data_IF_093295032902
#
_entry.id   IF_093295032902
#
_cell.length_a   1.000
_cell.length_b   1.000
_cell.length_c   1.000
_cell.angle_alpha   90.00
_cell.angle_beta   90.00
_cell.angle_gamma   90.00
#
_symmetry.space_group_name_H-M   'P 1'
#
loop_
_entity.id
_entity.type
_entity.pdbx_description
1 polymer ?
#
# COMPACT_ATOMS: atom_id res chain seq x y z
N UNK A 1 8.27 21.36 -4.88
CA UNK A 1 8.18 20.64 -3.86
C UNK A 1 8.83 19.04 -4.34
N UNK A 2 9.47 19.22 -5.82
CA UNK A 2 10.13 17.99 -6.24
C UNK A 2 11.33 18.32 -6.84
N UNK A 3 12.65 18.38 -6.35
CA UNK A 3 13.94 18.39 -6.89
C UNK A 3 13.83 18.06 -8.77
N UNK A 4 14.40 19.16 -9.15
CA UNK A 4 14.22 18.20 -10.73
C UNK A 4 15.22 17.60 -11.44
N UNK A 5 16.57 17.70 -10.46
CA UNK A 5 17.78 17.07 -10.33
C UNK A 5 18.01 15.63 -9.97
N UNK A 6 17.58 15.40 -8.81
CA UNK A 6 17.65 14.40 -8.01
C UNK A 6 16.32 13.88 -7.47
N UNK A 7 15.47 14.39 -7.82
CA UNK A 7 13.94 13.90 -7.79
C UNK A 7 13.62 13.50 -6.30
N UNK A 8 14.23 14.47 -5.32
CA UNK A 8 13.74 14.38 -4.08
C UNK A 8 12.52 15.34 -4.23
N UNK A 9 12.10 15.18 -2.58
CA UNK A 9 10.82 15.77 -2.46
C UNK A 9 11.11 16.83 -1.13
N UNK A 10 10.23 17.80 -1.11
CA UNK A 10 10.34 18.78 0.00
C UNK A 10 9.01 18.45 0.46
N UNK A 11 8.77 18.19 1.48
CA UNK A 11 7.76 17.82 2.94
C UNK A 11 6.95 18.72 3.42
N UNK A 12 7.79 19.60 4.01
CA UNK A 12 7.03 20.91 4.62
C UNK A 12 7.61 22.04 4.49
N UNK A 13 6.44 22.95 3.84
CA UNK A 13 6.75 24.19 3.82
C UNK A 13 6.23 25.18 4.72
N UNK A 14 6.43 26.31 5.10
CA UNK A 14 6.05 27.26 6.05
C UNK A 14 4.33 28.50 5.13
N UNK A 15 3.62 28.37 5.91
CA UNK A 15 2.87 29.59 5.30
C UNK A 15 2.87 30.39 5.99
N UNK A 16 2.66 31.78 4.76
CA UNK A 16 2.68 32.12 3.66
C UNK A 16 3.65 32.18 2.92
N UNK A 17 5.12 32.00 3.52
CA UNK A 17 6.25 32.34 2.34
C UNK A 17 6.40 31.21 1.49
N UNK A 18 6.01 29.95 1.98
CA UNK A 18 6.53 28.90 1.12
C UNK A 18 7.89 28.26 1.00
N UNK A 19 8.69 28.70 2.26
CA UNK A 19 9.85 28.47 2.26
C UNK A 19 10.00 26.91 3.00
N UNK A 20 11.42 26.22 2.94
CA UNK A 20 11.79 25.13 3.72
C UNK A 20 11.59 25.02 5.11
N UNK A 21 10.47 24.81 5.80
CA UNK A 21 10.53 24.11 7.10
C UNK A 21 11.17 23.01 7.13
N UNK A 22 10.92 22.23 6.05
CA UNK A 22 11.50 20.80 6.67
C UNK A 22 11.67 19.62 5.47
N UNK A 23 12.58 19.68 5.23
CA UNK A 23 13.39 18.31 4.11
C UNK A 23 12.62 17.37 4.24
N UNK A 24 12.48 16.66 5.69
CA UNK A 24 11.68 14.93 5.52
C UNK A 24 11.11 15.43 6.81
N UNK A 25 9.62 14.21 7.01
CA UNK A 25 9.33 14.15 7.58
C UNK A 25 9.26 13.21 8.35
N UNK A 26 8.50 12.24 6.89
CA UNK A 26 8.18 10.67 7.26
C UNK A 26 8.22 10.23 5.66
N UNK A 27 8.73 8.85 5.71
CA UNK A 27 8.91 8.23 4.41
C UNK A 27 7.54 8.08 3.42
N UNK A 28 6.53 7.70 4.44
CA UNK A 28 5.56 7.59 3.50
C UNK A 28 4.83 9.01 2.42
N UNK A 29 5.29 10.14 2.99
CA UNK A 29 5.05 11.66 1.76
C UNK A 29 5.45 11.08 0.26
N UNK A 30 6.47 10.48 0.17
CA UNK A 30 7.05 10.13 -1.01
C UNK A 30 6.64 9.24 -2.07
N UNK A 31 6.00 8.04 -1.54
CA UNK A 31 5.24 7.22 -2.01
C UNK A 31 4.01 7.87 -2.49
N UNK A 32 2.63 8.90 -1.63
CA UNK A 32 1.85 9.40 -1.78
C UNK A 32 1.74 10.58 -2.74
N UNK A 33 3.12 11.40 -2.71
CA UNK A 33 3.49 12.25 -4.00
C UNK A 33 3.76 11.27 -4.92
N UNK A 34 4.55 10.32 -5.30
CA UNK A 34 4.52 9.63 -6.62
C UNK A 34 3.07 9.23 -6.81
N UNK A 35 2.74 8.79 -6.26
CA UNK A 35 1.24 8.18 -6.54
C UNK A 35 0.17 9.63 -6.98
N UNK A 36 -0.18 10.67 -6.50
CA UNK A 36 -0.34 11.48 -6.71
C UNK A 36 0.31 12.03 -8.07
N UNK A 37 0.93 12.26 -8.49
CA UNK A 37 1.69 12.65 -9.85
C UNK A 37 1.09 11.78 -10.87
N UNK A 38 1.24 10.08 -10.73
CA UNK A 38 1.05 9.13 -11.52
C UNK A 38 -0.39 9.14 -11.63
N UNK A 39 -1.43 9.56 -10.86
CA UNK A 39 -2.74 9.62 -11.11
C UNK A 39 -3.07 10.89 -11.41
N UNK A 40 -2.64 12.18 -11.68
CA UNK A 40 -2.95 13.39 -12.06
C UNK A 40 -2.16 13.01 -13.73
N UNK A 41 -0.79 12.58 -13.55
CA UNK A 41 -0.53 11.49 -15.34
C UNK A 41 -1.45 10.76 -16.02
N UNK A 42 -2.77 10.06 -15.36
CA UNK A 42 -4.01 9.46 -15.81
C UNK A 42 -4.84 10.36 -16.09
N UNK A 43 -5.25 11.01 -15.70
CA UNK A 43 -6.19 11.97 -15.93
C UNK A 43 -5.72 12.93 -17.03
N UNK A 44 -4.70 13.88 -17.09
CA UNK A 44 -4.34 14.71 -18.10
C UNK A 44 -3.61 14.36 -19.12
N UNK A 45 -2.96 13.48 -19.18
CA UNK A 45 -1.95 12.34 -19.85
C UNK A 45 -0.27 13.91 -20.24
N UNK A 46 -0.29 14.23 -18.97
CA UNK A 46 1.20 15.48 -19.53
C UNK A 46 2.14 14.36 -19.11
N UNK A 47 3.01 14.56 -20.15
CA UNK A 47 4.41 13.59 -20.04
C UNK A 47 5.23 13.72 -18.86
N UNK A 48 5.43 15.38 -18.27
CA UNK A 48 6.18 15.27 -17.14
C UNK A 48 5.82 15.05 -15.90
N UNK A 49 4.49 14.65 -15.55
CA UNK A 49 4.08 13.81 -14.02
C UNK A 49 4.59 12.41 -14.82
N UNK A 50 4.43 11.86 -15.99
CA UNK A 50 5.11 10.08 -15.79
C UNK A 50 6.52 10.10 -15.61
N UNK A 51 7.28 11.01 -16.10
CA UNK A 51 8.44 11.34 -16.35
C UNK A 51 9.30 11.75 -14.67
N UNK A 52 8.74 12.64 -14.05
CA UNK A 52 8.86 12.49 -12.69
C UNK A 52 8.48 11.51 -11.82
N UNK A 53 7.85 10.96 -11.52
CA UNK A 53 6.96 9.92 -11.25
C UNK A 53 8.70 8.47 -11.69
N UNK A 54 9.02 8.57 -12.53
CA UNK A 54 10.18 7.02 -13.10
C UNK A 54 11.21 7.77 -12.55
N UNK A 55 11.55 9.43 -12.75
CA UNK A 55 12.73 9.73 -12.04
C UNK A 55 12.75 9.72 -10.43
N UNK A 56 11.68 9.83 -9.50
CA UNK A 56 11.40 9.22 -8.05
C UNK A 56 11.65 7.66 -8.12
N UNK A 57 11.07 6.90 -8.74
CA UNK A 57 11.28 5.20 -8.89
C UNK A 57 13.07 4.98 -8.92
N UNK A 58 13.73 5.68 -9.61
CA UNK A 58 14.96 5.29 -10.36
C UNK A 58 15.62 5.70 -8.56
N UNK A 59 14.94 6.80 -8.35
CA UNK A 59 15.89 7.50 -7.04
C UNK A 59 15.34 6.27 -5.82
N UNK A 60 14.23 6.12 -5.66
CA UNK A 60 13.68 5.12 -4.62
C UNK A 60 14.05 3.53 -4.77
N UNK A 61 14.47 3.21 -6.05
CA UNK A 61 15.35 1.69 -6.39
C UNK A 61 16.90 1.68 -5.48
N UNK A 62 17.67 3.12 -6.28
CA UNK A 62 18.40 3.36 -5.77
C UNK A 62 18.85 3.20 -4.16
N UNK A 63 17.93 4.03 -3.56
CA UNK A 63 17.83 4.14 -2.26
C UNK A 63 17.14 2.66 -1.50
N UNK A 64 16.78 2.06 -2.04
CA UNK A 64 16.29 0.18 -1.34
C UNK A 64 15.16 0.61 -0.66
N UNK A 65 14.38 1.44 -1.26
CA UNK A 65 12.55 2.35 -0.37
C UNK A 65 11.92 0.71 0.38
N UNK A 66 12.38 0.15 -1.23
CA UNK A 66 11.31 -1.39 -0.73
C UNK A 66 11.26 -2.20 0.75
N UNK A 67 12.54 -1.46 1.43
CA UNK A 67 12.81 -1.88 2.88
C UNK A 67 11.81 -1.36 4.38
N UNK A 68 11.01 -0.42 3.53
CA UNK A 68 10.64 -0.09 4.62
C UNK A 68 8.84 -0.13 4.53
N UNK A 69 8.29 -1.18 3.51
CA UNK A 69 7.13 -2.06 3.63
C UNK A 69 6.45 -0.52 3.36
N UNK A 70 6.18 -0.15 2.67
CA UNK A 70 5.15 1.49 2.38
C UNK A 70 4.21 0.79 1.39
N UNK A 71 2.71 1.11 1.81
CA UNK A 71 1.66 0.86 0.69
C UNK A 71 1.49 1.61 -0.15
N UNK A 72 1.55 3.06 -0.02
CA UNK A 72 1.55 3.99 -0.65
C UNK A 72 2.20 3.39 -2.13
N UNK A 73 3.80 3.20 -1.99
CA UNK A 73 4.57 2.85 -3.15
C UNK A 73 4.02 1.34 -3.65
N UNK A 74 3.39 0.39 -2.77
CA UNK A 74 2.61 -0.73 -3.87
C UNK A 74 1.64 -0.73 -4.20
N UNK A 75 0.85 0.96 -4.21
CA UNK A 75 -0.51 1.64 -4.58
C UNK A 75 0.29 2.05 -6.16
N UNK A 76 1.37 2.97 -5.50
CA UNK A 76 1.87 3.53 -7.02
C UNK A 76 2.83 2.87 -7.90
N UNK A 77 3.54 1.83 -7.54
CA UNK A 77 4.15 0.92 -8.23
C UNK A 77 2.60 -0.25 -9.29
N UNK A 78 1.84 -0.88 -8.31
CA UNK A 78 0.67 -1.71 -8.82
C UNK A 78 0.02 -0.47 -10.16
N UNK A 79 0.06 0.35 -10.01
CA UNK A 79 -0.56 1.28 -11.22
C UNK A 79 0.54 1.45 -12.17
N UNK A 80 1.73 1.92 -11.87
CA UNK A 80 2.58 2.27 -12.81
C UNK A 80 3.18 1.39 -13.60
N UNK A 81 3.08 0.00 -13.30
CA UNK A 81 3.35 -0.88 -14.15
C UNK A 81 1.92 -1.42 -15.41
N UNK A 82 1.19 -1.13 -14.58
CA UNK A 82 0.08 -1.07 -15.81
C UNK A 82 0.25 0.02 -17.52
N UNK A 83 1.28 1.38 -16.59
CA UNK A 83 1.63 2.13 -17.64
C UNK A 83 2.48 1.96 -18.43
N UNK A 84 3.85 1.33 -17.46
CA UNK A 84 5.02 1.04 -18.34
C UNK A 84 5.83 -0.17 -17.54
N UNK A 85 5.71 -1.31 -17.37
CA UNK A 85 6.09 -2.79 -17.47
C UNK A 85 6.72 -2.98 -17.91
N UNK A 86 8.41 -2.21 -16.58
CA UNK A 86 9.73 -2.64 -16.63
C UNK A 86 10.12 -3.79 -15.89
N UNK A 87 11.02 -4.01 -15.65
CA UNK A 87 11.34 -5.22 -14.61
C UNK A 87 11.42 -4.84 -13.77
N UNK A 88 12.43 -3.69 -13.35
CA UNK A 88 12.82 -2.70 -12.06
C UNK A 88 11.64 -2.44 -11.08
N UNK A 89 10.57 -1.78 -11.91
CA UNK A 89 9.29 -1.50 -11.04
C UNK A 89 9.04 -2.67 -10.77
N UNK A 90 8.86 -3.85 -11.12
CA UNK A 90 8.05 -5.21 -10.80
C UNK A 90 8.97 -6.16 -9.48
N UNK A 91 10.44 -5.48 -10.02
CA UNK A 91 10.81 -6.06 -8.82
C UNK A 91 10.76 -5.48 -7.81
N UNK A 92 10.94 -3.78 -7.46
CA UNK A 92 10.47 -3.45 -6.38
C UNK A 92 9.76 -3.47 -5.67
N UNK A 93 8.01 -3.56 -6.39
CA UNK A 93 6.86 -3.97 -5.81
C UNK A 93 7.09 -5.15 -4.99
N UNK A 94 6.92 -6.54 -5.80
CA UNK A 94 7.50 -7.30 -4.92
C UNK A 94 8.64 -7.29 -3.58
N UNK A 95 9.78 -6.90 -3.88
CA UNK A 95 10.70 -6.94 -2.81
C UNK A 95 9.98 -5.78 -1.38
N UNK A 96 9.17 -4.57 -1.69
CA UNK A 96 8.29 -4.21 -0.91
C UNK A 96 7.39 -5.42 0.52
N UNK A 97 7.39 -6.26 -0.32
CA UNK A 97 6.72 -7.48 0.41
C UNK A 97 7.22 -8.65 0.68
N UNK A 98 8.03 -9.15 -0.22
CA UNK A 98 8.34 -10.46 0.16
C UNK A 98 9.53 -10.92 1.10
N UNK A 99 10.52 -10.04 1.36
CA UNK A 99 11.20 -10.18 2.62
C UNK A 99 10.44 -9.89 4.67
N UNK A 100 8.81 -9.43 4.43
CA UNK A 100 8.34 -8.82 5.44
C UNK A 100 7.02 -10.02 5.18
N UNK A 101 6.49 -10.99 4.53
CA UNK A 101 5.79 -12.09 4.46
C UNK A 101 5.52 -12.47 6.03
N UNK A 102 6.10 -12.79 6.36
CA UNK A 102 6.41 -14.00 7.48
C UNK A 102 5.97 -13.02 8.85
N UNK A 103 6.70 -11.63 8.92
CA UNK A 103 6.24 -10.64 9.98
C UNK A 103 4.73 -10.10 9.84
N UNK A 104 4.48 -9.96 8.64
CA UNK A 104 3.24 -9.81 8.03
C UNK A 104 1.95 -10.96 8.91
N UNK A 105 1.81 -11.85 8.16
CA UNK A 105 1.49 -13.57 8.40
C UNK A 105 1.17 -13.35 10.20
N UNK A 106 2.47 -13.43 10.62
CA UNK A 106 2.30 -14.05 12.35
C UNK A 106 1.94 -12.38 13.12
N UNK A 107 2.06 -11.11 12.34
CA UNK A 107 1.67 -10.37 13.48
C UNK A 107 0.33 -10.18 14.28
N UNK A 108 0.93 -9.79 15.35
CA UNK A 108 -0.56 -10.30 16.92
C UNK A 108 -1.64 -9.67 17.09
N UNK A 109 -1.34 -7.88 15.98
CA UNK A 109 -1.93 -7.02 15.77
C UNK A 109 -3.06 -6.82 14.39
N UNK A 110 -4.02 -6.77 14.56
CA UNK A 110 -4.34 -5.87 13.17
C UNK A 110 -3.55 -4.91 12.43
N UNK A 111 -3.92 -4.09 11.56
CA UNK A 111 -2.41 -3.52 10.67
C UNK A 111 -3.64 -2.97 9.78
N UNK A 112 -3.93 -1.85 9.09
CA UNK A 112 -5.15 -1.44 8.41
C UNK A 112 -4.34 -1.50 6.47
N UNK A 113 -2.88 -1.08 6.79
CA UNK A 113 -2.55 -1.56 5.38
C UNK A 113 -2.12 -2.37 5.08
N UNK A 114 -1.84 -3.76 6.07
CA UNK A 114 -1.39 -4.93 5.12
C UNK A 114 -2.26 -5.34 4.60
N UNK A 115 -3.55 -5.41 4.67
CA UNK A 115 -4.58 -6.16 3.18
C UNK A 115 -4.08 -5.11 1.62
N UNK A 116 -3.82 -3.53 1.72
CA UNK A 116 -3.75 -2.81 0.71
C UNK A 116 -2.49 -3.38 -0.19
N UNK A 117 -1.08 -3.49 1.25
CA UNK A 117 0.04 -4.07 0.45
C UNK A 117 0.08 -5.47 -0.20
N UNK A 118 -0.73 -6.23 0.70
CA UNK A 118 -0.65 -8.00 0.16
C UNK A 118 -1.75 -7.85 -1.44
N UNK A 119 -2.66 -6.76 -1.31
CA UNK A 119 -3.46 -7.03 -2.56
C UNK A 119 -2.63 -6.76 -3.69
N UNK A 120 -2.09 -5.15 -3.50
CA UNK A 120 -1.18 -4.57 -4.60
C UNK A 120 0.03 -5.37 -5.16
N UNK A 121 0.52 -6.05 -4.35
CA UNK A 121 1.52 -7.39 -4.73
C UNK A 121 1.22 -8.40 -5.52
N UNK A 122 -0.07 -8.94 -4.78
CA UNK A 122 -0.72 -10.27 -5.74
C UNK A 122 -0.71 -9.69 -7.18
N UNK A 123 -1.89 -8.33 -7.53
CA UNK A 123 -2.05 -7.45 -8.74
C UNK A 123 -0.79 -7.39 -9.74
N UNK A 124 0.39 -7.28 -9.00
CA UNK A 124 1.60 -6.78 -9.79
C UNK A 124 2.21 -7.79 -10.02
N UNK A 125 1.75 -9.42 -9.68
CA UNK A 125 2.85 -10.60 -9.46
C UNK A 125 1.49 -11.22 -10.70
N UNK A 126 0.31 -10.74 -10.88
CA UNK A 126 -0.27 -11.10 -11.83
C UNK A 126 -0.28 -10.31 -13.10
N UNK A 127 0.18 -9.20 -13.13
CA UNK A 127 0.05 -8.49 -14.54
C UNK A 127 1.90 -8.65 -14.43
N UNK A 128 2.99 -8.78 -13.83
CA UNK A 128 4.05 -9.23 -14.71
C UNK A 128 4.08 -10.75 -14.78
N UNK A 129 3.17 -11.67 -14.43
CA UNK A 129 3.10 -12.91 -15.49
C UNK A 129 2.51 -12.59 -17.01
N UNK A 130 1.06 -11.71 -17.16
CA UNK A 130 0.87 -11.31 -18.16
C UNK A 130 1.40 -10.51 -18.97
N UNK A 131 2.69 -9.52 -18.66
CA UNK A 131 4.40 -9.50 -19.03
C UNK A 131 5.13 -10.02 -19.66
N UNK A 132 4.91 -11.37 -19.12
CA UNK A 132 6.36 -12.26 -19.45
C UNK A 132 7.37 -11.90 -18.40
N UNK A 133 7.16 -11.73 -17.50
CA UNK A 133 8.10 -11.70 -16.11
C UNK A 133 7.91 -12.84 -14.86
N UNK A 134 7.49 -13.79 -15.53
CA UNK A 134 6.97 -14.82 -14.53
C UNK A 134 8.42 -15.32 -13.48
N UNK A 135 9.21 -15.64 -14.92
CA UNK A 135 11.32 -15.63 -13.71
C UNK A 135 11.29 -15.01 -13.09
N UNK A 136 11.16 -13.67 -13.28
CA UNK A 136 11.10 -12.27 -12.11
C UNK A 136 10.44 -12.86 -11.17
N UNK A 137 9.24 -12.81 -10.99
CA UNK A 137 8.37 -13.33 -10.10
C UNK A 137 8.57 -14.43 -9.22
N UNK A 138 8.87 -15.20 -9.81
CA UNK A 138 8.89 -17.20 -9.55
C UNK A 138 10.76 -16.87 -8.22
N UNK A 139 11.55 -16.16 -8.45
CA UNK A 139 12.87 -15.42 -8.02
C UNK A 139 12.97 -14.60 -6.77
N UNK A 140 11.59 -14.33 -6.41
CA UNK A 140 10.84 -13.18 -6.02
C UNK A 140 10.53 -13.14 -4.44
N UNK A 141 9.59 -13.95 -4.73
CA UNK A 141 8.43 -14.25 -3.87
C UNK A 141 7.74 -15.99 -4.07
N UNK A 142 7.55 -16.29 -3.31
CA UNK A 142 6.80 -17.65 -3.03
C UNK A 142 5.03 -16.99 -3.27
N UNK A 143 4.20 -17.14 -3.82
CA UNK A 143 2.65 -17.10 -4.27
C UNK A 143 2.49 -17.58 -3.62
N UNK A 144 2.30 -19.04 -3.66
CA UNK A 144 1.17 -19.71 -2.57
C UNK A 144 1.44 -18.84 -1.38
N UNK A 145 2.54 -19.37 -0.30
CA UNK A 145 2.36 -18.57 0.84
C UNK A 145 2.40 -16.85 0.84
N UNK A 146 2.19 -16.08 0.05
CA UNK A 146 1.36 -15.17 -0.62
C UNK A 146 0.08 -15.30 -0.07
N UNK A 147 -0.52 -15.61 -1.03
CA UNK A 147 -1.84 -16.13 -0.98
C UNK A 147 -2.42 -16.89 0.54
N UNK A 148 -1.95 -17.45 1.16
CA UNK A 148 -2.02 -18.07 2.69
C UNK A 148 -1.94 -17.29 3.55
N UNK A 149 -0.91 -15.96 3.75
CA UNK A 149 -0.87 -14.69 4.35
C UNK A 149 -1.83 -13.82 3.65
N UNK A 150 -2.47 -13.66 2.71
CA UNK A 150 -3.52 -13.32 2.33
C UNK A 150 -4.71 -13.61 3.14
N UNK A 151 -4.68 -14.71 2.74
CA UNK A 151 -6.25 -15.08 3.55
C UNK A 151 -6.15 -14.90 4.86
N UNK A 152 -4.90 -15.49 5.74
CA UNK A 152 -4.51 -15.34 7.03
C UNK A 152 -4.85 -14.16 7.56
N UNK A 153 -4.57 -13.08 7.10
CA UNK A 153 -4.73 -11.41 7.52
C UNK A 153 -6.10 -11.02 7.24
N UNK A 154 -6.41 -11.31 6.08
CA UNK A 154 -8.25 -10.67 5.86
C UNK A 154 -8.89 -11.63 6.59
N UNK A 155 -8.69 -12.86 7.24
CA UNK A 155 -9.66 -13.41 8.58
C UNK A 155 -9.52 -12.88 9.83
N UNK A 156 -7.89 -12.56 10.56
CA UNK A 156 -7.51 -12.32 11.72
C UNK A 156 -7.89 -10.68 11.68
N UNK A 157 -8.09 -9.74 10.59
CA UNK A 157 -8.25 -8.39 10.64
C UNK A 157 -9.96 -8.13 11.00
N UNK A 158 -10.36 -8.88 11.15
CA UNK A 158 -11.99 -9.39 11.45
C UNK A 158 -11.62 -8.86 13.32
N UNK A 159 -10.63 -9.47 13.73
CA UNK A 159 -10.58 -9.21 15.21
C UNK A 159 -10.97 -7.55 15.68
N UNK A 160 -10.54 -6.83 14.86
CA UNK A 160 -10.24 -5.37 14.78
C UNK A 160 -11.16 -5.14 14.37
N UNK A 161 -12.49 -5.50 14.57
CA UNK A 161 -14.04 -4.72 13.86
C UNK A 161 -15.02 -4.76 14.96
N UNK A 162 -15.58 -3.52 15.25
CA UNK A 162 -16.38 -3.43 16.38
C UNK A 162 -17.95 -4.56 15.97
N UNK A 163 -18.04 -5.70 16.50
CA UNK A 163 -19.08 -6.37 16.38
C UNK A 163 -20.20 -6.30 17.52
N UNK A 164 -21.50 -6.15 17.22
CA UNK A 164 -22.17 -5.67 18.02
C UNK A 164 -22.08 -6.20 19.63
N UNK A 165 -21.77 -7.13 20.09
CA UNK A 165 -21.38 -8.30 21.12
C UNK A 165 -20.01 -7.75 21.98
N UNK A 166 -18.79 -6.76 21.15
CA UNK A 166 -18.24 -5.97 22.03
C UNK A 166 -18.64 -4.27 21.84
N UNK A 167 -19.07 -3.65 20.91
CA UNK A 167 -19.36 -2.28 20.88
C UNK A 167 -20.76 -2.34 21.94
N UNK A 168 -21.25 -2.82 22.47
CA UNK A 168 -22.01 -2.79 23.14
C UNK A 168 -21.53 -2.27 25.00
N UNK A 169 -20.20 -2.83 25.05
CA UNK A 169 -19.78 -2.75 26.70
C UNK A 169 -18.70 -1.01 26.39
N UNK A 170 -18.89 -0.54 25.24
CA UNK A 170 -18.32 1.33 25.18
C UNK A 170 -19.65 2.48 25.70
N UNK A 171 -18.68 3.38 25.74
CA UNK A 171 -19.84 4.69 26.00
C UNK A 171 -21.21 5.02 24.89
N UNK A 172 -20.66 4.72 24.05
CA UNK A 172 -21.99 5.33 22.49
C UNK A 172 -21.60 3.99 21.70
N UNK A 173 -22.19 3.12 21.86
CA UNK A 173 -22.52 1.77 21.00
C UNK A 173 -22.87 2.13 19.74
N UNK A 174 -23.52 2.72 19.24
CA UNK A 174 -24.36 2.58 18.05
C UNK A 174 -22.80 3.62 17.02
N UNK A 175 -22.53 4.67 17.82
CA UNK A 175 -21.85 4.98 16.87
C UNK A 175 -20.21 4.55 16.40
N UNK A 176 -19.70 2.98 16.88
CA UNK A 176 -18.96 2.92 16.35
C UNK A 176 -19.38 1.18 16.29
N UNK A 177 -20.55 0.83 15.96
CA UNK A 177 -20.99 -0.26 15.69
C UNK A 177 -20.60 -0.58 14.04
N UNK A 178 -19.68 -1.75 14.07
CA UNK A 178 -19.88 -1.85 12.44
C UNK A 178 -18.61 -1.04 11.77
N UNK A 179 -17.52 -0.40 12.72
CA UNK A 179 -16.32 0.04 12.39
C UNK A 179 -15.32 -0.68 12.58
N UNK A 180 -14.30 0.08 12.25
CA UNK A 180 -12.83 -1.05 12.19
C UNK A 180 -11.81 -0.54 13.42
N UNK A 181 -10.93 -0.75 14.41
CA UNK A 181 -10.37 -0.07 15.52
C UNK A 181 -8.91 -0.56 15.73
N UNK A 182 -8.17 0.31 16.43
CA UNK A 182 -6.66 -0.32 16.83
C UNK A 182 -7.20 -0.53 18.40
N UNK A 183 -6.64 -1.79 18.15
CA UNK A 183 -7.21 -2.35 19.60
C UNK A 183 -5.93 -1.68 20.60
N UNK A 184 -4.22 -1.57 20.47
CA UNK A 184 -3.18 -1.45 21.40
C UNK A 184 -3.57 0.12 21.44
N UNK A 185 -4.14 1.88 20.85
CA UNK A 185 -4.51 2.19 20.89
C UNK A 185 -5.24 3.12 21.49
N UNK A 186 -6.21 1.82 22.53
CA UNK A 186 -7.36 1.79 23.51
C UNK A 186 -8.41 1.54 22.48
N UNK A 187 -8.52 1.07 21.32
CA UNK A 187 -9.75 0.59 20.78
C UNK A 187 -10.21 1.88 19.97
N UNK A 188 -9.66 2.78 19.23
CA UNK A 188 -9.49 4.13 18.49
C UNK A 188 -9.81 3.72 17.19
N UNK A 189 -10.93 4.69 16.91
CA UNK A 189 -11.39 4.42 15.85
C UNK A 189 -10.96 6.05 14.91
N UNK A 190 -10.42 6.09 13.63
CA UNK A 190 -10.22 6.96 12.90
C UNK A 190 -10.18 6.41 11.38
N UNK A 191 -11.16 7.90 10.67
CA UNK A 191 -11.64 7.27 9.44
C UNK A 191 -10.12 7.07 8.25
N UNK A 192 -8.94 7.54 8.57
CA UNK A 192 -8.16 7.16 7.99
C UNK A 192 -7.83 5.36 7.95
N UNK A 193 -7.74 5.31 9.37
CA UNK A 193 -7.40 3.58 9.79
C UNK A 193 -8.99 2.55 9.18
N UNK A 194 -10.20 3.35 9.34
CA UNK A 194 -11.70 2.78 8.44
C UNK A 194 -11.20 2.16 7.11
N UNK A 195 -10.92 3.68 6.20
CA UNK A 195 -10.35 3.76 4.69
C UNK A 195 -9.75 2.43 4.16
N UNK A 196 -8.51 2.23 5.10
CA UNK A 196 -7.53 1.25 4.58
C UNK A 196 -7.69 0.19 4.69
N UNK A 197 -8.54 -0.57 6.10
CA UNK A 197 -9.34 -1.56 6.26
C UNK A 197 -10.13 -2.12 5.13
N UNK A 198 -11.15 -1.19 4.70
CA UNK A 198 -12.13 -1.14 4.05
C UNK A 198 -11.64 -1.82 2.69
N UNK A 199 -10.41 -0.70 2.04
CA UNK A 199 -10.18 -0.28 0.40
C UNK A 199 -9.13 -1.86 0.31
N UNK A 200 -8.58 -2.82 1.63
CA UNK A 200 -8.04 -3.86 1.67
C UNK A 200 -9.01 -5.05 1.63
N UNK A 201 -9.88 -5.45 2.51
CA UNK A 201 -11.12 -5.90 1.85
C UNK A 201 -11.79 -5.75 0.56
N UNK A 202 -12.16 -4.75 0.28
CA UNK A 202 -12.76 -4.60 -1.18
C UNK A 202 -11.72 -5.18 -2.37
N UNK A 203 -10.47 -4.91 -2.28
CA UNK A 203 -9.65 -5.75 -3.17
C UNK A 203 -9.80 -7.50 -3.04
N UNK A 204 -9.41 -7.88 -1.53
CA UNK A 204 -10.00 -9.22 -1.29
C UNK A 204 -11.10 -9.90 -2.22
N UNK A 205 -12.11 -9.23 -1.73
CA UNK A 205 -13.33 -10.03 -2.29
C UNK A 205 -13.56 -9.87 -4.15
N UNK A 206 -12.84 -8.93 -4.36
CA UNK A 206 -13.01 -8.81 -5.91
C UNK A 206 -12.36 -9.91 -6.56
N UNK A 207 -11.44 -10.32 -5.58
CA UNK A 207 -10.09 -11.55 -6.16
C UNK A 207 -10.73 -12.43 -5.86
N UNK A 208 -11.10 -13.00 -4.44
CA UNK A 208 -11.40 -14.38 -3.84
C UNK A 208 -12.99 -14.63 -4.04
N UNK A 209 -13.68 -13.86 -4.33
CA UNK A 209 -15.57 -13.87 -4.46
C UNK A 209 -15.67 -15.44 -4.95
N UNK A 210 -14.80 -15.27 -6.09
CA UNK A 210 -15.70 -16.65 -6.65
C UNK A 210 -15.18 -18.08 -6.53
N UNK A 211 -14.14 -17.97 -5.53
CA UNK A 211 -13.43 -19.34 -5.48
C UNK A 211 -14.36 -20.05 -4.59
N UNK A 212 -14.86 -19.25 -3.97
CA UNK A 212 -15.99 -19.76 -2.33
C UNK A 212 -17.17 -20.40 -2.86
N UNK A 213 -17.11 -20.32 -3.89
CA UNK A 213 -18.94 -20.98 -4.72
C UNK A 213 -18.56 -22.45 -5.55
N UNK A 214 -17.58 -22.54 -5.75
CA UNK A 214 -17.05 -23.67 -5.93
C UNK A 214 -16.56 -25.15 -5.04
#
# INVERSE_FOLDING_TARGET
MIDSETAQTVHVLNYPTLEVKEKFRVIYYDGEAALALLRLYQIDKNPRWLETVKAMFERFIHLKYWQYHDHWLGYCTNELIQIAPEQKYIEFGIRNVSSYLDYIKNRITTFPTFMEMLMATYHIIAKAREKGFGKVVDKLINVDELIDTIHTRANYQRTGYFYPELAMYFKNPERILGSFFIKHHGYRVRIDDIEHYVSGYVQYQQVFKEENNS
#
